data_IF_390274986459
#
_entry.id   IF_390274986459
#
_cell.length_a   1.000
_cell.length_b   1.000
_cell.length_c   1.000
_cell.angle_alpha   90.00
_cell.angle_beta   90.00
_cell.angle_gamma   90.00
#
_symmetry.space_group_name_H-M   'P 1'
#
loop_
_entity.id
_entity.type
_entity.pdbx_description
1 polymer ?
#
# COMPACT_ATOMS: atom_id res chain seq x y z
N UNK A 1 11.02 -15.33 -5.97
CA UNK A 1 11.54 -13.64 -5.00
C UNK A 1 11.64 -12.60 -6.35
N UNK A 2 12.65 -12.99 -6.73
CA UNK A 2 13.12 -12.00 -7.88
C UNK A 2 12.28 -11.58 -8.82
N UNK A 3 11.44 -12.56 -9.33
CA UNK A 3 10.29 -12.32 -10.25
C UNK A 3 9.52 -11.27 -9.65
N UNK A 4 8.90 -11.46 -8.19
CA UNK A 4 8.13 -10.90 -7.74
C UNK A 4 8.51 -9.36 -7.85
N UNK A 5 9.96 -9.33 -7.04
CA UNK A 5 10.61 -7.65 -6.89
C UNK A 5 10.68 -7.33 -7.75
N UNK A 6 11.43 -7.97 -9.19
CA UNK A 6 11.24 -7.20 -10.41
C UNK A 6 9.73 -6.89 -10.87
N UNK A 7 8.73 -7.56 -10.62
CA UNK A 7 7.24 -7.17 -10.94
C UNK A 7 7.11 -5.59 -10.25
N UNK A 8 7.17 -5.77 -8.67
CA UNK A 8 6.86 -4.86 -7.91
C UNK A 8 7.53 -3.59 -8.46
N UNK A 9 8.79 -3.42 -8.80
CA UNK A 9 9.78 -2.19 -9.11
C UNK A 9 9.40 -2.01 -10.72
N UNK A 10 8.42 -2.92 -11.71
CA UNK A 10 8.76 -3.09 -13.19
C UNK A 10 7.99 -1.50 -13.46
N UNK A 11 7.92 -1.13 -14.68
CA UNK A 11 7.13 0.24 -15.05
C UNK A 11 5.82 -0.05 -15.29
N UNK A 12 4.91 0.75 -15.27
CA UNK A 12 3.15 0.79 -15.21
C UNK A 12 2.94 0.29 -16.66
N UNK A 13 2.85 -1.00 -16.59
CA UNK A 13 2.15 -1.84 -18.22
C UNK A 13 1.12 -2.55 -17.94
N UNK A 14 -0.19 -2.50 -18.64
CA UNK A 14 -0.87 -3.50 -19.02
C UNK A 14 -0.77 -4.95 -18.32
N UNK A 15 0.63 -5.04 -18.80
CA UNK A 15 0.99 -6.62 -18.46
C UNK A 15 0.80 -6.95 -17.20
N UNK A 16 2.43 -5.57 -16.21
CA UNK A 16 2.57 -5.49 -15.21
C UNK A 16 1.41 -5.61 -13.92
N UNK A 17 0.23 -4.91 -14.86
CA UNK A 17 -1.18 -4.49 -13.79
C UNK A 17 -1.58 -6.09 -13.91
N UNK A 18 -1.72 -6.52 -15.03
CA UNK A 18 -2.17 -8.02 -14.93
C UNK A 18 -1.71 -9.02 -14.11
N UNK A 19 -0.55 -8.97 -14.01
CA UNK A 19 0.84 -9.94 -13.41
C UNK A 19 0.55 -9.64 -11.74
N UNK A 20 0.23 -8.51 -11.40
CA UNK A 20 0.27 -7.61 -10.11
C UNK A 20 -1.19 -8.20 -9.51
N UNK A 21 -2.12 -8.46 -10.15
CA UNK A 21 -3.96 -8.91 -9.73
C UNK A 21 -3.98 -10.47 -9.46
N UNK A 22 -3.26 -11.18 -10.78
CA UNK A 22 -2.33 -12.33 -10.44
C UNK A 22 -2.19 -12.63 -9.33
N UNK A 23 -0.72 -12.20 -8.75
CA UNK A 23 -0.10 -12.24 -7.57
C UNK A 23 -1.16 -11.47 -6.27
N UNK A 24 -1.67 -10.50 -6.76
CA UNK A 24 -2.57 -10.06 -5.60
C UNK A 24 -3.71 -11.23 -5.17
N UNK A 25 -4.31 -11.96 -6.18
CA UNK A 25 -5.12 -13.43 -5.98
C UNK A 25 -4.43 -14.24 -5.37
N UNK A 26 -3.39 -14.41 -5.22
CA UNK A 26 -2.26 -15.67 -4.88
C UNK A 26 -1.91 -15.30 -3.38
N UNK A 27 -1.73 -14.30 -3.34
CA UNK A 27 -1.19 -14.21 -1.49
C UNK A 27 -2.70 -13.42 -0.28
N UNK A 28 -3.65 -13.34 -1.49
CA UNK A 28 -4.62 -13.16 -0.30
C UNK A 28 -5.55 -14.73 -0.17
N UNK A 29 -5.19 -15.50 -0.87
CA UNK A 29 -5.55 -16.77 -0.74
C UNK A 29 -4.34 -17.69 0.16
N UNK A 30 -3.41 -17.63 -0.05
CA UNK A 30 -2.26 -17.71 0.54
C UNK A 30 -1.00 -17.32 1.13
N UNK A 31 -0.52 -17.45 2.36
CA UNK A 31 0.64 -16.99 2.83
C UNK A 31 2.06 -17.18 2.26
N UNK A 32 1.36 -16.78 0.73
CA UNK A 32 3.13 -16.67 0.00
C UNK A 32 3.72 -15.29 -0.03
N UNK A 33 5.45 -15.37 0.36
CA UNK A 33 6.12 -14.55 0.57
C UNK A 33 5.99 -14.17 2.49
N UNK A 34 5.19 -14.24 2.23
CA UNK A 34 4.65 -13.41 4.40
C UNK A 34 5.60 -13.84 5.67
N UNK A 35 6.70 -15.09 5.01
CA UNK A 35 8.14 -15.15 5.60
C UNK A 35 9.42 -14.10 5.25
N UNK A 36 9.15 -13.63 4.03
CA UNK A 36 9.84 -12.98 3.43
C UNK A 36 9.46 -11.24 3.20
N UNK A 37 8.80 -10.55 3.78
CA UNK A 37 8.10 -9.48 3.51
C UNK A 37 9.24 -8.66 3.84
N UNK A 38 9.93 -8.22 4.72
CA UNK A 38 11.13 -7.49 4.87
C UNK A 38 12.41 -7.29 3.74
N UNK A 39 12.34 -8.42 2.80
CA UNK A 39 12.93 -8.31 1.55
C UNK A 39 12.24 -7.46 0.34
N UNK A 40 10.96 -7.10 0.55
CA UNK A 40 10.47 -6.22 -0.17
C UNK A 40 10.19 -5.06 0.09
N UNK A 41 11.35 -4.55 1.38
CA UNK A 41 10.84 -3.01 1.87
C UNK A 41 11.70 -1.91 1.23
N UNK A 42 13.30 -2.03 0.22
CA UNK A 42 13.27 -1.53 -0.51
C UNK A 42 12.82 -0.93 -1.81
N UNK A 43 11.66 -1.91 -2.13
CA UNK A 43 11.16 -1.46 -3.60
C UNK A 43 9.88 -0.32 -3.34
N UNK A 44 9.40 0.20 -1.56
CA UNK A 44 8.81 1.37 -1.12
C UNK A 44 9.68 2.29 -1.75
N UNK A 45 11.04 2.41 -1.93
CA UNK A 45 12.09 3.65 -2.43
C UNK A 45 12.26 3.48 -3.86
N UNK A 46 11.80 3.01 -4.31
CA UNK A 46 12.13 2.11 -6.13
C UNK A 46 12.01 3.82 -6.77
N UNK A 47 12.57 4.50 -7.45
CA UNK A 47 12.36 5.16 -8.33
C UNK A 47 10.83 5.55 -9.05
N UNK A 48 10.47 4.65 -9.95
CA UNK A 48 9.20 4.12 -10.85
C UNK A 48 8.28 4.73 -9.25
N UNK A 49 7.29 5.57 -9.29
CA UNK A 49 5.78 5.85 -8.41
C UNK A 49 5.29 4.54 -8.51
N UNK A 50 4.97 4.17 -9.76
CA UNK A 50 4.15 3.77 -9.50
C UNK A 50 4.31 1.29 -9.18
N UNK A 51 5.88 1.97 -8.75
CA UNK A 51 6.25 0.09 -8.02
C UNK A 51 6.19 0.58 -6.48
N UNK A 52 6.20 2.17 -6.02
CA UNK A 52 6.28 2.03 -4.63
C UNK A 52 4.31 2.16 -4.37
N UNK A 53 3.75 2.14 -5.05
CA UNK A 53 2.23 2.11 -5.09
C UNK A 53 2.49 0.42 -5.38
N UNK A 54 2.90 -0.11 -5.97
CA UNK A 54 2.39 -1.88 -5.92
C UNK A 54 3.11 -2.75 -5.07
N UNK A 55 4.43 -2.29 -4.55
CA UNK A 55 5.00 -2.71 -3.33
C UNK A 55 3.90 -2.22 -2.05
N UNK A 56 3.59 -0.71 -1.79
CA UNK A 56 2.53 -0.39 -0.70
C UNK A 56 1.49 -2.05 -0.88
N UNK A 57 0.35 -1.75 -2.11
CA UNK A 57 -0.51 -2.89 -2.16
C UNK A 57 -0.18 -4.46 -1.84
N UNK A 58 1.12 -4.45 -1.98
CA UNK A 58 1.61 -6.08 -2.04
C UNK A 58 1.89 -6.53 -0.21
N UNK A 59 2.18 -5.23 0.61
CA UNK A 59 2.23 -5.82 1.90
C UNK A 59 0.85 -5.38 2.78
N UNK A 60 -0.13 -4.57 2.24
CA UNK A 60 -1.69 -5.01 2.72
C UNK A 60 -1.83 -5.97 2.30
N UNK A 61 -1.96 -6.32 1.41
CA UNK A 61 -2.59 -7.76 0.58
C UNK A 61 -1.90 -9.19 1.57
N UNK A 62 -0.69 -9.07 2.07
CA UNK A 62 0.04 -9.98 3.10
C UNK A 62 -0.37 -9.23 4.43
N UNK A 63 -1.11 -8.24 4.74
CA UNK A 63 -0.77 -8.16 6.21
C UNK A 63 -1.58 -9.14 7.44
N UNK A 64 -2.72 -9.98 6.87
CA UNK A 64 -3.02 -11.19 7.48
C UNK A 64 -1.70 -12.40 7.51
N UNK A 65 -1.17 -12.30 7.10
CA UNK A 65 0.01 -13.72 7.03
C UNK A 65 0.79 -13.13 7.81
N UNK A 66 1.09 -11.55 7.79
CA UNK A 66 2.87 -11.10 9.01
C UNK A 66 2.56 -11.56 10.05
N UNK A 67 3.13 -12.78 10.56
CA UNK A 67 3.23 -13.35 12.15
C UNK A 67 4.54 -12.76 12.47
N UNK A 68 5.62 -12.52 11.57
CA UNK A 68 7.13 -11.77 12.04
C UNK A 68 6.54 -10.10 12.71
N UNK A 69 5.54 -9.60 12.28
CA UNK A 69 5.41 -7.91 12.36
C UNK A 69 6.14 -6.95 11.72
N UNK A 70 6.51 -7.85 10.36
CA UNK A 70 7.55 -6.54 9.71
C UNK A 70 6.70 -5.79 9.33
N UNK A 71 5.36 -5.69 9.11
CA UNK A 71 4.23 -4.46 8.60
C UNK A 71 4.26 -3.43 9.88
N UNK A 72 4.03 -4.02 11.01
CA UNK A 72 4.32 -2.69 12.37
C UNK A 72 5.72 -2.46 12.40
N UNK A 73 6.63 -3.01 12.22
CA UNK A 73 8.02 -2.67 12.69
C UNK A 73 7.96 -1.61 11.79
N UNK A 74 7.75 -1.64 10.53
CA UNK A 74 8.34 -0.91 9.40
C UNK A 74 6.68 0.26 9.14
N UNK A 75 6.33 0.08 9.89
CA UNK A 75 4.89 0.83 9.30
C UNK A 75 4.90 2.59 8.92
N UNK A 76 5.49 3.27 9.58
CA UNK A 76 5.82 4.50 9.05
C UNK A 76 6.40 4.57 7.75
N UNK A 77 7.48 3.73 7.56
CA UNK A 77 8.14 3.55 5.84
C UNK A 77 7.08 3.18 4.97
N UNK A 78 6.13 1.99 5.67
CA UNK A 78 5.18 1.53 4.44
C UNK A 78 4.29 3.30 4.08
N UNK A 79 3.38 3.65 5.37
CA UNK A 79 2.76 4.84 5.14
C UNK A 79 3.25 5.63 4.16
N UNK A 80 4.75 6.33 4.26
CA UNK A 80 5.04 7.25 3.86
C UNK A 80 4.56 7.39 2.59
N UNK A 81 4.46 6.01 1.49
CA UNK A 81 3.75 6.21 0.12
C UNK A 81 2.63 6.59 -0.10
N UNK A 82 1.97 7.21 0.63
CA UNK A 82 0.85 7.93 0.83
C UNK A 82 1.40 9.69 0.52
N UNK A 83 2.54 9.79 0.71
CA UNK A 83 3.31 11.37 0.28
C UNK A 83 3.47 11.51 -1.40
N UNK A 84 3.28 10.31 -1.93
CA UNK A 84 3.75 10.13 -3.08
C UNK A 84 3.87 11.20 -4.13
N UNK A 85 4.64 11.88 -4.41
CA UNK A 85 4.00 13.01 -5.72
C UNK A 85 3.40 13.17 -6.97
N UNK A 86 2.86 11.47 -6.78
CA UNK A 86 1.82 11.14 -7.86
C UNK A 86 0.92 10.81 -7.03
N UNK A 87 -0.40 11.81 -7.53
CA UNK A 87 -1.51 11.40 -6.98
C UNK A 87 -2.45 10.46 -7.01
N UNK A 88 -2.04 9.52 -8.34
CA UNK A 88 -2.72 8.56 -8.72
C UNK A 88 -2.13 7.47 -8.11
N UNK A 89 -0.89 7.31 -7.34
CA UNK A 89 -0.16 6.31 -6.83
C UNK A 89 -1.46 6.12 -5.12
N UNK A 90 -1.22 7.34 -4.55
CA UNK A 90 -1.75 7.71 -3.14
C UNK A 90 -3.22 7.30 -3.36
N UNK A 91 -4.27 7.38 -4.31
CA UNK A 91 -5.26 6.95 -4.92
C UNK A 91 -5.35 5.94 -4.80
N UNK A 92 -4.64 5.05 -5.66
CA UNK A 92 -4.80 3.88 -5.63
C UNK A 92 -4.03 3.02 -4.16
N UNK A 93 -3.92 3.33 -3.63
CA UNK A 93 -2.73 3.00 -2.47
C UNK A 93 -3.95 2.75 -0.91
N UNK A 94 -4.76 3.83 -0.93
CA UNK A 94 -6.25 3.77 0.45
C UNK A 94 -6.68 3.34 0.60
N UNK A 95 -7.72 2.31 -0.84
CA UNK A 95 -8.12 1.31 -0.20
C UNK A 95 -7.80 0.18 -0.02
N UNK A 96 -6.81 -0.01 -0.15
CA UNK A 96 -5.73 -1.42 0.18
C UNK A 96 -5.36 -1.32 2.08
N UNK A 97 -5.64 0.05 2.82
CA UNK A 97 -5.44 -0.03 3.99
C UNK A 97 -6.61 -0.93 4.55
N UNK A 98 -7.76 -1.14 4.39
CA UNK A 98 -8.82 -2.05 4.78
C UNK A 98 -8.11 -2.96 4.89
N UNK A 99 -7.30 -4.07 4.32
CA UNK A 99 -6.66 -5.25 4.82
C UNK A 99 -5.95 -4.98 5.80
N UNK A 100 -4.93 -3.79 5.90
CA UNK A 100 -4.21 -3.85 6.89
C UNK A 100 -5.13 -3.67 8.39
N UNK A 101 -6.38 -2.97 8.34
CA UNK A 101 -6.95 -2.59 9.45
C UNK A 101 -7.66 -3.74 10.05
N UNK A 102 -8.09 -4.61 9.30
CA UNK A 102 -8.83 -5.80 9.09
C UNK A 102 -7.57 -6.98 9.97
N UNK A 103 -6.79 -6.93 9.57
CA UNK A 103 -5.72 -8.29 9.75
C UNK A 103 -4.74 -7.62 11.16
N UNK A 104 -4.54 -6.19 11.56
CA UNK A 104 -3.85 -6.07 12.22
C UNK A 104 -4.69 -4.35 12.93
N UNK A 105 -5.88 -4.87 13.82
CA UNK A 105 -6.51 -3.45 14.38
C UNK A 105 -5.69 -2.72 15.14
N UNK A 106 -4.40 -2.65 15.88
CA UNK A 106 -3.46 -1.92 16.58
C UNK A 106 -2.63 -1.02 15.43
N UNK A 107 -3.10 -1.07 14.22
CA UNK A 107 -2.25 0.02 13.29
C UNK A 107 -3.48 1.06 13.26
N UNK A 108 -4.79 0.90 13.71
CA UNK A 108 -5.77 1.89 13.02
C UNK A 108 -5.68 3.23 13.35
N UNK A 109 -5.32 3.33 15.06
CA UNK A 109 -4.75 4.83 15.50
C UNK A 109 -3.98 5.36 13.87
N UNK A 110 -2.53 4.57 13.58
CA UNK A 110 -1.46 5.30 12.98
C UNK A 110 -1.93 5.55 11.48
N UNK A 111 -3.42 4.44 11.20
CA UNK A 111 -3.44 4.64 9.73
C UNK A 111 -4.29 6.09 9.84
N UNK A 112 -5.05 6.20 10.66
CA UNK A 112 -6.18 7.54 10.64
C UNK A 112 -5.45 8.68 10.90
N UNK A 113 -4.47 8.54 11.55
CA UNK A 113 -3.41 10.22 12.16
C UNK A 113 -2.51 10.27 10.30
N UNK A 114 -2.34 9.28 10.15
CA UNK A 114 -1.60 9.56 8.52
C UNK A 114 -2.73 10.16 8.06
N UNK A 115 -3.86 9.82 7.49
CA UNK A 115 -4.97 10.01 6.50
C UNK A 115 -5.65 11.52 6.86
N UNK A 116 -5.45 11.58 8.15
CA UNK A 116 -6.03 12.88 8.43
C UNK A 116 -5.00 14.17 8.00
N UNK A 117 -3.61 13.72 8.43
CA UNK A 117 -2.73 15.07 8.29
C UNK A 117 -2.09 14.39 6.76
N UNK A 118 -2.48 13.88 5.74
CA UNK A 118 -2.04 14.59 4.27
C UNK A 118 -1.89 15.41 3.82
N UNK A 119 -0.94 15.91 3.80
CA UNK A 119 -0.50 17.11 2.88
C UNK A 119 -1.11 17.05 1.03
N UNK A 120 -2.26 18.05 0.95
CA UNK A 120 -2.34 17.87 -0.62
C UNK A 120 -2.20 19.22 -1.52
N UNK A 121 -1.55 19.99 -1.22
CA UNK A 121 -1.29 21.35 -1.33
C UNK A 121 -0.10 21.17 -2.68
N UNK A 122 0.07 20.16 -3.10
CA UNK A 122 1.33 20.25 -4.35
C UNK A 122 0.56 19.37 -5.32
N UNK A 123 -0.79 18.90 -5.14
CA UNK A 123 -1.42 18.51 -5.94
C UNK A 123 -2.68 19.43 -6.94
N UNK A 124 -2.87 19.08 -8.06
CA UNK A 124 -3.84 19.97 -8.40
C UNK A 124 -5.39 19.88 -7.61
N UNK A 125 -5.93 20.83 -7.78
CA UNK A 125 -7.36 20.80 -6.75
C UNK A 125 -7.89 19.76 -7.63
N UNK A 126 -7.76 19.23 -8.60
CA UNK A 126 -9.18 17.67 -9.16
C UNK A 126 -8.73 16.79 -8.39
N UNK A 127 -7.35 16.37 -8.33
CA UNK A 127 -6.59 15.32 -8.23
C UNK A 127 -6.85 15.20 -6.19
N UNK A 128 -6.82 16.34 -5.44
CA UNK A 128 -6.92 17.08 -4.07
C UNK A 128 -8.57 16.30 -3.40
N UNK A 129 -9.32 16.75 -4.28
CA UNK A 129 -10.69 16.46 -4.27
C UNK A 129 -11.07 14.98 -4.18
N UNK A 130 -10.01 13.98 -5.19
CA UNK A 130 -10.30 12.88 -5.57
C UNK A 130 -9.46 12.44 -4.66
N UNK A 131 -8.40 12.08 -3.85
CA UNK A 131 -7.95 11.95 -3.00
C UNK A 131 -8.93 12.07 -1.64
N UNK A 132 -9.36 13.21 -1.28
CA UNK A 132 -10.17 13.20 0.13
C UNK A 132 -11.28 12.64 -0.25
N UNK A 133 -12.08 12.28 -1.29
CA UNK A 133 -13.18 11.45 -1.20
C UNK A 133 -12.63 9.97 -1.56
N UNK A 134 -11.12 9.44 -1.53
CA UNK A 134 -11.00 8.22 -1.13
C UNK A 134 -10.88 8.51 0.18
N UNK A 135 -10.16 8.85 1.17
CA UNK A 135 -10.17 8.84 2.42
C UNK A 135 -11.61 9.02 3.19
N UNK A 136 -12.33 9.74 2.79
CA UNK A 136 -14.09 9.50 3.66
C UNK A 136 -14.68 8.20 3.50
N UNK A 137 -14.13 7.57 2.14
CA UNK A 137 -14.54 6.41 2.00
C UNK A 137 -14.12 5.17 2.88
N UNK A 138 -12.65 4.97 3.07
CA UNK A 138 -12.38 4.49 3.97
C UNK A 138 -12.69 5.00 5.55
N UNK A 139 -12.56 5.99 5.97
CA UNK A 139 -11.80 6.37 7.30
C UNK A 139 -13.14 5.36 8.23
N UNK A 140 -14.77 5.55 7.37
CA UNK A 140 -15.97 4.72 8.96
C UNK A 140 -15.23 3.29 8.82
N UNK A 141 -14.42 2.61 7.93
CA UNK A 141 -14.13 1.31 7.58
C UNK A 141 -12.60 0.86 8.91
N UNK A 142 -11.79 2.03 8.98
CA UNK A 142 -11.01 2.27 10.01
C UNK A 142 -11.19 2.08 11.93
N UNK A 143 -12.70 1.35 12.37
CA UNK A 143 -13.09 1.38 13.82
C UNK A 143 -12.00 0.40 14.62
N UNK A 144 -12.16 0.51 15.66
CA UNK A 144 -11.27 -0.70 16.95
C UNK A 144 -12.45 -1.37 17.39
#
# INVERSE_FOLDING_TARGET
MEKVYALLTAKDTKEALAKFNQLQTECLNEPIFADKLEQFLPALKTEASCGRGRTFKFFMINARWDTQGVIEKHLEDILGVLDDSKAPVVRQCIPYLTYLAKAKPKTIPHIRHKLENLTLDHYKESMQSLIQRDIEKILPTLIM
#
